data_IF_290703019573
#
_entry.id   IF_290703019573
#
_cell.length_a   1.000
_cell.length_b   1.000
_cell.length_c   1.000
_cell.angle_alpha   90.00
_cell.angle_beta   90.00
_cell.angle_gamma   90.00
#
_symmetry.space_group_name_H-M   'P 1'
#
loop_
_entity.id
_entity.type
_entity.pdbx_description
1 polymer ?
#
# COMPACT_ATOMS: atom_id res chain seq x y z
N UNK A 1 -33.75 -34.56 42.83
CA UNK A 1 -32.40 -33.90 42.86
C UNK A 1 -32.53 -32.49 42.26
N UNK A 2 -32.71 -31.53 42.98
CA UNK A 2 -33.02 -30.39 42.16
C UNK A 2 -31.30 -29.83 42.03
N UNK A 3 -30.70 -29.54 41.29
CA UNK A 3 -29.17 -28.76 41.03
C UNK A 3 -29.52 -27.34 40.99
N UNK A 4 -29.66 -26.72 42.18
CA UNK A 4 -29.46 -25.02 42.23
C UNK A 4 -28.08 -24.62 41.90
N UNK A 5 -28.13 -24.66 40.21
CA UNK A 5 -27.00 -24.30 39.48
C UNK A 5 -26.81 -22.54 40.09
N UNK A 6 -25.80 -22.09 40.55
CA UNK A 6 -25.33 -21.14 41.26
C UNK A 6 -25.61 -19.78 40.06
N UNK A 7 -25.90 -19.11 39.89
CA UNK A 7 -26.37 -18.37 38.78
C UNK A 7 -24.85 -16.80 39.35
N UNK A 8 -24.80 -16.71 40.33
CA UNK A 8 -23.71 -16.07 40.84
C UNK A 8 -22.52 -16.17 40.30
N UNK A 9 -22.05 -17.00 40.18
CA UNK A 9 -20.60 -17.70 39.39
C UNK A 9 -20.52 -18.05 37.65
N UNK A 10 -21.66 -18.23 37.25
CA UNK A 10 -22.02 -18.10 35.82
C UNK A 10 -21.73 -17.08 34.99
N UNK A 11 -22.20 -15.62 35.66
CA UNK A 11 -22.00 -14.04 35.03
C UNK A 11 -20.69 -14.07 35.23
N UNK A 12 -19.64 -14.24 36.05
CA UNK A 12 -18.11 -13.49 35.79
C UNK A 12 -17.02 -14.60 34.93
N UNK A 13 -17.97 -15.79 35.40
CA UNK A 13 -17.10 -16.70 34.57
C UNK A 13 -16.75 -16.54 32.72
N UNK A 14 -18.85 -16.27 32.10
CA UNK A 14 -19.08 -16.25 31.07
C UNK A 14 -18.17 -15.02 30.06
N UNK A 15 -18.25 -13.52 31.34
CA UNK A 15 -17.25 -12.48 31.14
C UNK A 15 -15.83 -12.45 30.53
N UNK A 16 -15.18 -13.42 31.23
CA UNK A 16 -13.99 -13.78 31.64
C UNK A 16 -13.85 -14.48 30.10
N UNK A 17 -14.31 -15.70 29.20
CA UNK A 17 -14.45 -16.63 28.55
C UNK A 17 -14.69 -15.50 27.06
N UNK A 18 -15.37 -14.76 27.56
CA UNK A 18 -16.09 -13.57 26.16
C UNK A 18 -14.62 -12.79 26.13
N UNK A 19 -14.27 -12.38 27.22
CA UNK A 19 -13.07 -11.37 26.95
C UNK A 19 -11.53 -11.67 27.08
N UNK A 20 -11.79 -13.50 26.58
CA UNK A 20 -10.09 -14.02 26.27
C UNK A 20 -10.61 -14.10 24.68
N UNK A 21 -11.68 -13.99 24.10
CA UNK A 21 -12.28 -14.46 22.77
C UNK A 21 -11.78 -13.16 22.12
N UNK A 22 -11.80 -11.87 22.44
CA UNK A 22 -11.36 -10.30 21.78
C UNK A 22 -10.07 -9.97 21.61
N UNK A 23 -9.01 -11.22 22.55
CA UNK A 23 -7.69 -10.93 22.09
C UNK A 23 -7.16 -12.23 21.05
N UNK A 24 -7.68 -12.37 20.30
CA UNK A 24 -7.61 -13.39 19.01
C UNK A 24 -7.70 -11.78 18.19
N UNK A 25 -6.74 -11.39 18.05
CA UNK A 25 -6.22 -10.32 17.18
C UNK A 25 -6.05 -10.94 15.76
N UNK A 26 -5.71 -10.95 14.59
CA UNK A 26 -5.60 -11.50 13.73
C UNK A 26 -4.25 -10.73 13.53
N UNK A 27 -3.16 -11.57 13.55
CA UNK A 27 -1.99 -10.93 12.83
C UNK A 27 -1.56 -11.40 11.73
N UNK A 28 -2.27 -10.77 10.97
CA UNK A 28 -2.24 -10.49 9.05
C UNK A 28 -0.54 -10.37 9.02
N UNK A 29 -0.08 -11.87 9.10
CA UNK A 29 1.47 -12.04 8.69
C UNK A 29 1.32 -11.15 7.27
N UNK A 30 1.89 -10.38 6.78
CA UNK A 30 2.44 -9.49 5.52
C UNK A 30 3.70 -10.63 5.34
N UNK A 31 2.97 -11.80 4.38
CA UNK A 31 4.48 -12.09 3.01
C UNK A 31 4.62 -10.83 2.60
N UNK A 32 5.76 -10.73 2.58
CA UNK A 32 7.00 -9.89 2.22
C UNK A 32 6.93 -10.24 0.72
N UNK A 33 6.36 -9.45 -0.57
CA UNK A 33 6.44 -9.89 -1.91
C UNK A 33 7.87 -10.47 -2.28
N UNK A 34 7.84 -11.36 -2.80
CA UNK A 34 9.01 -11.94 -3.19
C UNK A 34 10.08 -10.89 -4.06
N UNK A 35 11.03 -10.46 -3.40
CA UNK A 35 12.26 -9.92 -4.07
C UNK A 35 12.43 -10.14 -5.34
N UNK A 36 12.04 -10.21 -6.70
CA UNK A 36 12.35 -9.92 -7.85
C UNK A 36 13.90 -9.16 -7.78
N UNK A 37 15.15 -9.68 -8.07
CA UNK A 37 16.42 -9.16 -7.82
C UNK A 37 16.03 -7.77 -9.20
N UNK A 38 16.06 -6.89 -8.20
CA UNK A 38 16.12 -4.96 -8.62
C UNK A 38 17.29 -5.40 -10.01
N UNK A 39 16.98 -4.46 -10.88
CA UNK A 39 17.47 -4.26 -12.13
C UNK A 39 18.64 -3.57 -11.66
N UNK A 40 19.62 -3.45 -11.82
CA UNK A 40 21.33 -2.26 -11.37
C UNK A 40 20.73 -1.45 -12.15
N UNK A 41 19.76 -0.53 -12.05
CA UNK A 41 19.37 0.77 -12.66
C UNK A 41 19.30 1.55 -11.16
N UNK A 42 19.63 2.82 -11.27
CA UNK A 42 19.83 3.89 -10.36
C UNK A 42 19.46 5.13 -10.88
N UNK A 43 18.34 5.56 -10.28
CA UNK A 43 17.38 6.89 -10.42
C UNK A 43 18.71 7.70 -10.34
N UNK A 44 18.37 8.93 -11.50
CA UNK A 44 19.52 9.58 -11.87
C UNK A 44 18.63 10.93 -11.84
N UNK A 45 17.79 11.34 -11.87
CA UNK A 45 16.50 12.15 -11.89
C UNK A 45 15.80 12.12 -11.03
N UNK A 46 15.15 13.38 -10.15
CA UNK A 46 14.01 12.96 -9.33
C UNK A 46 12.42 13.57 -10.25
N UNK A 47 11.11 13.10 -9.45
CA UNK A 47 10.14 13.54 -10.47
C UNK A 47 9.84 14.99 -10.12
N UNK A 48 10.39 15.55 -9.65
CA UNK A 48 10.11 17.32 -9.48
C UNK A 48 11.20 17.87 -10.82
N UNK A 49 12.34 17.01 -11.02
CA UNK A 49 13.12 17.91 -11.78
C UNK A 49 12.64 17.76 -13.40
N UNK A 50 12.19 15.87 -13.52
CA UNK A 50 11.82 15.48 -14.51
C UNK A 50 10.40 16.50 -14.98
N UNK A 51 9.17 16.70 -14.50
CA UNK A 51 7.77 17.28 -14.41
C UNK A 51 8.60 19.33 -14.88
N UNK A 52 9.73 19.70 -14.48
CA UNK A 52 10.27 20.84 -14.81
C UNK A 52 10.63 21.01 -16.27
N UNK A 53 10.73 19.68 -16.81
CA UNK A 53 11.43 19.69 -18.33
C UNK A 53 9.78 19.98 -19.26
N UNK A 54 8.68 20.05 -18.64
CA UNK A 54 7.44 20.39 -19.37
C UNK A 54 6.94 21.94 -19.38
N UNK A 55 6.98 22.80 -20.33
CA UNK A 55 6.71 23.65 -20.96
C UNK A 55 5.02 24.28 -21.19
N UNK A 56 4.75 24.59 -20.90
CA UNK A 56 3.19 24.36 -21.32
C UNK A 56 2.81 24.68 -23.09
N UNK A 57 2.02 23.86 -23.42
CA UNK A 57 1.50 23.95 -24.61
C UNK A 57 1.37 23.08 -25.48
N UNK A 58 2.74 22.05 -25.19
CA UNK A 58 3.36 20.84 -26.16
C UNK A 58 3.65 19.80 -25.17
N UNK A 59 3.59 18.59 -26.04
CA UNK A 59 4.33 17.43 -25.14
C UNK A 59 5.65 17.31 -25.37
N UNK A 60 6.03 17.40 -24.19
CA UNK A 60 7.83 17.16 -24.55
C UNK A 60 8.13 15.47 -24.59
N UNK A 61 8.87 15.15 -25.41
CA UNK A 61 9.65 14.00 -25.40
C UNK A 61 11.17 13.94 -24.70
N UNK A 62 11.11 12.81 -23.62
CA UNK A 62 12.43 12.52 -22.92
C UNK A 62 13.31 11.27 -23.40
N UNK A 63 14.11 12.13 -24.22
CA UNK A 63 14.67 11.30 -25.40
C UNK A 63 16.71 10.54 -24.57
N UNK A 64 16.19 11.22 -23.52
CA UNK A 64 17.64 11.11 -22.82
C UNK A 64 17.37 9.75 -21.68
N UNK A 65 18.61 8.89 -21.29
CA UNK A 65 18.56 7.77 -20.25
C UNK A 65 17.94 8.78 -19.22
N UNK A 66 16.72 8.93 -18.89
CA UNK A 66 16.09 9.84 -17.63
C UNK A 66 15.81 8.28 -16.94
N UNK A 67 16.56 8.15 -15.60
CA UNK A 67 15.49 7.34 -14.50
C UNK A 67 15.08 7.75 -13.63
N UNK A 68 13.93 7.73 -13.33
CA UNK A 68 13.10 8.04 -12.21
C UNK A 68 12.60 6.78 -11.10
N UNK A 69 12.92 7.12 -9.42
CA UNK A 69 11.99 5.80 -8.71
C UNK A 69 11.25 6.59 -7.73
N UNK A 70 10.01 5.73 -7.62
CA UNK A 70 9.32 5.85 -6.66
C UNK A 70 8.46 4.66 -6.32
N UNK A 71 7.49 5.22 -5.17
CA UNK A 71 6.85 4.75 -4.57
C UNK A 71 5.50 4.75 -5.21
N UNK A 72 4.83 3.32 -5.19
CA UNK A 72 3.35 3.37 -6.04
C UNK A 72 2.33 3.34 -5.25
N UNK A 73 1.89 4.43 -5.65
CA UNK A 73 0.38 5.03 -4.38
C UNK A 73 -0.76 4.72 -5.30
N UNK A 74 -1.06 4.49 -6.61
CA UNK A 74 -2.32 4.10 -7.32
C UNK A 74 -2.00 3.30 -8.10
N UNK A 75 -2.59 2.32 -8.53
CA UNK A 75 -2.74 1.40 -10.06
C UNK A 75 -3.98 1.34 -10.40
N UNK A 76 -3.87 0.29 -11.51
CA UNK A 76 -4.84 0.42 -12.25
C UNK A 76 -5.89 -1.33 -11.69
N UNK A 77 -5.45 -1.97 -10.69
CA UNK A 77 -5.85 -3.15 -10.37
C UNK A 77 -7.73 -3.00 -9.79
N UNK A 78 -7.87 -1.98 -9.28
CA UNK A 78 -9.55 -1.68 -9.00
C UNK A 78 -10.13 -1.01 -9.93
N UNK A 79 -9.62 -0.84 -10.92
CA UNK A 79 -10.33 -0.06 -12.36
C UNK A 79 -10.67 1.53 -11.95
N UNK A 80 -10.43 2.19 -11.52
CA UNK A 80 -10.47 3.58 -11.31
C UNK A 80 -9.49 4.24 -12.01
N UNK A 81 -8.21 3.64 -12.36
CA UNK A 81 -7.25 4.13 -13.08
C UNK A 81 -6.92 3.56 -14.04
N UNK A 82 -7.41 3.02 -14.73
CA UNK A 82 -7.06 2.60 -16.08
C UNK A 82 -6.17 2.54 -17.19
N UNK A 83 -5.15 1.83 -17.07
CA UNK A 83 -3.78 2.09 -18.05
C UNK A 83 -2.61 3.52 -17.30
N UNK A 84 -3.13 3.55 -15.97
CA UNK A 84 -2.68 4.41 -14.95
C UNK A 84 -2.04 3.71 -13.99
N UNK A 85 -0.67 4.39 -13.23
CA UNK A 85 0.16 3.95 -12.20
C UNK A 85 0.80 5.63 -11.30
N UNK A 86 0.11 5.78 -10.58
CA UNK A 86 0.51 7.24 -10.22
C UNK A 86 1.88 6.31 -8.90
N UNK A 87 2.97 7.42 -9.46
CA UNK A 87 4.17 7.14 -8.53
C UNK A 87 4.66 8.27 -7.66
N UNK A 88 5.69 8.37 -6.64
CA UNK A 88 5.42 9.59 -6.13
C UNK A 88 7.25 9.13 -5.41
N UNK A 89 8.17 10.29 -5.42
CA UNK A 89 8.94 10.26 -4.65
C UNK A 89 9.24 11.55 -3.53
N UNK A 90 10.15 11.34 -2.70
CA UNK A 90 10.22 12.69 -2.08
C UNK A 90 10.07 14.05 -1.98
N UNK A 91 10.27 14.01 -3.83
CA UNK A 91 10.41 14.85 -4.08
C UNK A 91 8.68 15.98 -4.86
N UNK A 92 8.23 14.54 -5.64
CA UNK A 92 6.84 14.99 -6.14
C UNK A 92 6.07 13.78 -6.57
N UNK A 93 5.01 14.15 -6.97
CA UNK A 93 4.29 12.83 -7.52
C UNK A 93 4.19 12.99 -9.29
N UNK A 94 4.08 11.68 -9.98
CA UNK A 94 3.54 12.21 -11.44
C UNK A 94 3.06 10.29 -11.51
N UNK A 95 1.64 10.70 -12.37
CA UNK A 95 1.10 10.05 -13.21
C UNK A 95 1.34 9.18 -14.50
N UNK A 96 1.76 8.06 -14.82
CA UNK A 96 2.43 7.19 -15.45
C UNK A 96 1.05 6.65 -16.66
N UNK A 97 0.69 6.86 -17.69
CA UNK A 97 -0.43 6.34 -18.43
C UNK A 97 0.68 5.07 -19.18
N UNK A 98 0.20 4.41 -19.04
CA UNK A 98 0.71 2.62 -19.81
C UNK A 98 0.11 2.54 -21.27
N UNK A 99 0.75 2.21 -22.13
CA UNK A 99 -0.12 2.47 -23.64
C UNK A 99 -0.27 0.80 -23.52
#
# INVERSE_FOLDING_TARGET
MQNKFNHKWIIPALGILLAGLLMVSCKKKFTDPPVLGAPDIVANISIKDIKARYTSGAPVAITDDAVIEGVVSCDDRSGNYYHQIAIQDSTAGVLLRLA
#
